data_IF_352538622546
#
_entry.id   IF_352538622546
#
_cell.length_a   1.000
_cell.length_b   1.000
_cell.length_c   1.000
_cell.angle_alpha   90.00
_cell.angle_beta   90.00
_cell.angle_gamma   90.00
#
_symmetry.space_group_name_H-M   'P 1'
#
loop_
_entity.id
_entity.type
_entity.pdbx_description
1 polymer ?
#
# COMPACT_ATOMS: atom_id res chain seq x y z
N UNK A 1 -21.07 -31.49 58.38
CA UNK A 1 -19.98 -31.25 57.00
C UNK A 1 -21.05 -29.73 56.41
N UNK A 2 -20.55 -28.64 56.51
CA UNK A 2 -20.92 -27.42 55.73
C UNK A 2 -20.06 -27.23 54.32
N UNK A 3 -20.79 -27.40 53.10
CA UNK A 3 -19.70 -27.34 51.89
C UNK A 3 -20.07 -25.81 51.59
N UNK A 4 -19.18 -24.85 51.63
CA UNK A 4 -19.06 -24.27 50.83
C UNK A 4 -19.25 -23.79 49.54
N UNK A 5 -19.77 -23.45 48.86
CA UNK A 5 -19.93 -22.69 47.34
C UNK A 5 -19.36 -21.95 47.08
N UNK A 6 -18.01 -21.51 46.48
CA UNK A 6 -17.42 -20.31 46.14
C UNK A 6 -17.58 -20.34 44.73
N UNK A 7 -18.78 -19.36 44.13
CA UNK A 7 -19.33 -18.80 43.01
C UNK A 7 -18.01 -17.93 42.51
N UNK A 8 -17.35 -18.64 41.41
CA UNK A 8 -16.14 -17.82 40.91
C UNK A 8 -16.77 -16.99 39.68
N UNK A 9 -17.10 -15.69 39.88
CA UNK A 9 -17.50 -14.57 38.72
C UNK A 9 -16.78 -15.00 38.04
N UNK A 10 -16.64 -15.41 36.92
CA UNK A 10 -15.48 -15.10 35.82
C UNK A 10 -15.91 -13.79 34.70
N UNK A 11 -15.08 -13.06 35.38
CA UNK A 11 -15.26 -11.27 34.83
C UNK A 11 -14.75 -11.29 33.04
N UNK A 12 -14.85 -11.90 32.27
CA UNK A 12 -14.93 -12.31 30.82
C UNK A 12 -14.33 -10.53 30.24
N UNK A 13 -13.35 -10.33 30.67
CA UNK A 13 -12.85 -8.96 29.82
C UNK A 13 -12.94 -9.01 28.61
N UNK A 14 -13.78 -9.21 27.85
CA UNK A 14 -14.11 -8.76 26.36
C UNK A 14 -12.92 -7.81 25.82
N UNK A 15 -11.22 -8.28 26.03
CA UNK A 15 -10.57 -6.89 25.06
C UNK A 15 -10.97 -6.49 23.61
N UNK A 16 -11.58 -5.61 23.89
CA UNK A 16 -12.15 -4.41 22.65
C UNK A 16 -10.67 -4.49 21.86
N UNK A 17 -10.89 -5.52 20.46
CA UNK A 17 -9.58 -5.29 19.68
C UNK A 17 -9.57 -3.63 19.14
N UNK A 18 -8.69 -2.97 19.55
CA UNK A 18 -8.56 -1.66 19.21
C UNK A 18 -8.99 -1.59 17.47
N UNK A 19 -9.78 -1.26 16.93
CA UNK A 19 -10.14 -0.90 15.59
C UNK A 19 -9.05 0.33 15.59
N UNK A 20 -8.08 0.38 15.00
CA UNK A 20 -7.21 2.09 14.83
C UNK A 20 -6.79 1.53 13.02
N UNK A 21 -6.52 1.04 12.93
CA UNK A 21 -5.55 0.98 11.64
C UNK A 21 -6.78 0.58 10.00
N UNK A 22 -5.71 0.81 8.98
CA UNK A 22 -7.30 0.80 7.64
C UNK A 22 -5.92 0.60 6.39
N UNK A 23 -6.54 -0.13 5.69
CA UNK A 23 -6.18 -0.70 4.35
C UNK A 23 -7.03 -0.16 3.08
N UNK A 24 -6.52 -0.09 1.70
CA UNK A 24 -7.93 0.00 0.57
C UNK A 24 -8.47 -1.15 0.92
N UNK A 25 -8.97 -1.94 0.34
CA UNK A 25 -9.84 -2.87 -0.20
C UNK A 25 -10.64 -2.98 -1.34
N UNK A 26 -11.49 -1.75 -2.18
CA UNK A 26 -11.94 -1.91 -3.13
C UNK A 26 -11.73 -0.34 -3.89
N UNK A 27 -12.08 -0.57 -4.91
CA UNK A 27 -12.33 0.62 -5.98
C UNK A 27 -13.62 0.58 -6.68
N UNK A 28 -14.33 1.78 -6.71
CA UNK A 28 -15.56 2.24 -7.62
C UNK A 28 -15.28 2.82 -9.14
N UNK A 29 -15.65 2.41 -10.11
CA UNK A 29 -15.62 3.21 -11.40
C UNK A 29 -16.62 4.07 -11.85
N UNK A 30 -17.08 5.27 -11.59
CA UNK A 30 -18.55 5.80 -12.28
C UNK A 30 -19.92 5.29 -11.31
N UNK A 31 -19.19 4.97 -9.94
CA UNK A 31 -20.46 4.24 -9.34
C UNK A 31 -20.32 2.97 -9.20
N UNK A 32 -20.12 2.18 -10.04
CA UNK A 32 -19.22 1.14 -10.17
C UNK A 32 -18.64 0.25 -9.39
N UNK A 33 -18.96 -0.94 -8.27
CA UNK A 33 -18.11 -1.54 -7.72
C UNK A 33 -16.76 -2.50 -8.44
N UNK A 34 -16.06 -2.63 -8.64
CA UNK A 34 -14.84 -3.31 -9.28
C UNK A 34 -14.52 -4.42 -8.12
N UNK A 35 -15.21 -5.15 -7.17
CA UNK A 35 -15.24 -5.93 -6.33
C UNK A 35 -14.04 -6.05 -5.78
N UNK A 36 -13.27 -6.64 -4.83
CA UNK A 36 -12.49 -7.12 -4.19
C UNK A 36 -10.69 -6.98 -4.66
N UNK A 37 -10.17 -5.70 -4.78
CA UNK A 37 -9.08 -5.64 -4.94
C UNK A 37 -7.51 -5.42 -4.54
N UNK A 38 -7.66 -5.87 -3.49
CA UNK A 38 -7.19 -6.57 -2.23
C UNK A 38 -6.61 -8.69 -2.20
N UNK A 39 -6.63 -9.03 -2.78
CA UNK A 39 -6.73 -10.48 -3.37
C UNK A 39 -5.53 -10.69 -3.97
N UNK A 40 -4.86 -11.93 -4.16
CA UNK A 40 -3.98 -12.42 -4.94
C UNK A 40 -4.19 -11.91 -6.55
N UNK A 41 -5.22 -11.94 -7.05
CA UNK A 41 -6.03 -11.96 -8.61
C UNK A 41 -6.30 -10.45 -8.58
N UNK A 42 -6.60 -9.41 -8.06
CA UNK A 42 -6.53 -8.34 -7.74
C UNK A 42 -6.02 -7.17 -8.24
N UNK A 43 -6.29 -5.98 -7.84
CA UNK A 43 -5.76 -5.17 -8.85
C UNK A 43 -5.11 -3.85 -8.15
N UNK A 44 -5.22 -4.28 -6.30
CA UNK A 44 -4.18 -3.23 -6.05
C UNK A 44 -3.20 -3.96 -4.89
N UNK A 45 -1.92 -3.34 -4.82
CA UNK A 45 -1.03 -3.63 -4.45
C UNK A 45 -0.83 -3.85 -3.04
N UNK A 46 -0.90 -4.72 -2.10
CA UNK A 46 -1.84 -4.93 -0.81
C UNK A 46 -0.30 -5.30 0.12
N UNK A 47 -0.44 -4.67 1.03
CA UNK A 47 0.15 -4.76 2.15
C UNK A 47 -0.14 -6.22 2.57
N UNK A 48 0.66 -6.85 3.88
CA UNK A 48 -0.07 -8.34 4.15
C UNK A 48 -0.64 -7.95 5.73
N UNK A 49 -0.98 -6.73 6.07
CA UNK A 49 -1.46 -6.25 7.20
C UNK A 49 -1.95 -4.70 7.45
N UNK A 50 -2.80 -4.57 8.00
CA UNK A 50 -3.58 -3.06 7.66
C UNK A 50 -2.56 -1.50 8.86
N UNK A 51 -0.88 -2.70 9.50
CA UNK A 51 0.09 -1.93 10.10
C UNK A 51 0.25 -0.28 9.01
N UNK A 52 1.05 0.57 10.45
CA UNK A 52 1.26 1.73 8.90
C UNK A 52 2.82 1.99 8.95
N UNK A 53 3.00 2.05 7.61
CA UNK A 53 4.77 2.80 7.60
C UNK A 53 4.75 4.30 8.22
N UNK A 54 5.95 4.11 9.25
CA UNK A 54 6.27 5.60 10.02
C UNK A 54 7.32 5.69 9.79
N UNK A 55 8.17 5.40 9.39
CA UNK A 55 9.30 6.02 8.76
C UNK A 55 9.28 6.63 7.30
N UNK A 56 9.19 7.75 7.26
CA UNK A 56 9.32 8.56 5.81
C UNK A 56 10.38 8.27 5.03
N UNK A 57 11.36 7.71 5.23
CA UNK A 57 12.81 7.45 4.36
C UNK A 57 12.89 5.68 3.96
N UNK A 58 11.66 5.07 4.60
CA UNK A 58 11.46 3.68 3.93
C UNK A 58 11.27 3.57 2.44
N UNK A 59 11.46 2.82 1.82
CA UNK A 59 11.28 2.51 0.25
C UNK A 59 9.78 1.97 0.63
N UNK A 60 8.84 1.52 1.55
CA UNK A 60 7.65 1.28 2.05
C UNK A 60 6.87 2.52 1.76
N UNK A 61 7.18 3.71 1.21
CA UNK A 61 6.60 4.77 1.83
C UNK A 61 6.18 4.75 0.22
N UNK A 62 6.52 3.90 -0.42
CA UNK A 62 5.95 4.30 -1.94
C UNK A 62 4.74 3.79 -2.66
N UNK A 63 4.61 2.38 -1.85
CA UNK A 63 3.09 1.59 -2.64
C UNK A 63 3.05 0.33 -1.11
N UNK A 64 3.73 1.22 0.12
CA UNK A 64 3.47 -0.31 1.29
C UNK A 64 4.30 -1.12 1.02
N UNK A 65 4.71 -1.87 2.22
CA UNK A 65 5.23 -2.67 2.21
C UNK A 65 4.63 -3.92 1.26
N UNK A 66 5.33 -4.67 0.65
CA UNK A 66 5.06 -5.75 -1.11
C UNK A 66 5.00 -4.47 -2.03
N UNK A 67 4.48 -3.56 -1.61
CA UNK A 67 4.24 -2.78 -2.82
C UNK A 67 5.16 -2.52 -4.14
N UNK A 68 6.28 -3.02 -3.86
CA UNK A 68 6.93 -3.50 -5.50
C UNK A 68 6.73 -4.66 -6.21
N UNK A 69 5.55 -5.62 -5.67
CA UNK A 69 4.61 -6.54 -6.18
C UNK A 69 3.57 -5.63 -7.33
N UNK A 70 3.78 -5.94 -8.27
CA UNK A 70 2.49 -5.56 -9.26
C UNK A 70 1.71 -6.30 -9.50
N UNK A 71 0.45 -6.09 -8.89
CA UNK A 71 -1.01 -6.89 -8.80
C UNK A 71 -1.22 -7.84 -10.20
N UNK A 72 -2.32 -8.46 -9.90
CA UNK A 72 -2.53 -9.67 -10.92
C UNK A 72 -3.06 -8.57 -12.41
N UNK A 73 -4.20 -8.08 -12.08
CA UNK A 73 -4.97 -7.24 -12.83
C UNK A 73 -5.02 -5.68 -12.59
N UNK A 74 -5.09 -5.04 -14.10
CA UNK A 74 -5.38 -3.50 -14.29
C UNK A 74 -6.89 -3.09 -14.43
N UNK A 75 -7.44 -2.04 -13.93
CA UNK A 75 -8.30 -1.49 -13.86
C UNK A 75 -8.13 -0.40 -15.33
N UNK A 76 -9.41 -0.50 -15.88
CA UNK A 76 -9.28 0.30 -17.23
C UNK A 76 -10.23 1.54 -16.89
N UNK A 77 -9.97 2.79 -16.99
CA UNK A 77 -10.29 4.03 -16.79
C UNK A 77 -10.37 4.88 -18.33
N UNK A 78 -11.00 6.25 -17.91
CA UNK A 78 -10.88 7.35 -18.80
C UNK A 78 -10.54 8.28 -18.41
N UNK A 79 -9.91 9.73 -18.36
CA UNK A 79 -10.11 10.51 -18.55
C UNK A 79 -11.63 11.32 -18.05
N UNK A 80 -11.80 12.06 -16.78
CA UNK A 80 -12.68 12.69 -16.12
C UNK A 80 -14.30 11.70 -15.65
N UNK A 81 -13.82 9.68 -15.44
CA UNK A 81 -14.10 8.67 -14.82
C UNK A 81 -13.92 9.42 -13.24
N UNK A 82 -15.04 8.86 -12.51
CA UNK A 82 -14.94 9.15 -11.04
C UNK A 82 -14.07 8.17 -10.28
N UNK A 83 -13.19 8.23 -10.05
CA UNK A 83 -12.56 7.25 -9.08
C UNK A 83 -13.16 7.28 -7.54
N UNK A 84 -13.43 6.26 -6.99
CA UNK A 84 -13.43 5.97 -5.70
C UNK A 84 -12.62 4.90 -5.00
N UNK A 85 -11.66 5.24 -4.62
CA UNK A 85 -11.02 4.40 -3.24
C UNK A 85 -11.72 4.09 -2.23
N UNK A 86 -11.54 2.55 -1.77
CA UNK A 86 -12.28 1.85 -0.58
C UNK A 86 -11.84 1.45 0.70
N UNK A 87 -11.62 1.61 1.72
CA UNK A 87 -11.04 1.70 2.50
C UNK A 87 -11.53 0.89 3.65
N UNK A 88 -11.37 -0.15 4.73
CA UNK A 88 -11.19 -0.76 5.60
C UNK A 88 -10.15 -1.14 6.84
N UNK A 89 -11.00 -1.45 7.76
CA UNK A 89 -10.35 -1.52 9.32
C UNK A 89 -10.01 -3.20 9.14
N UNK A 90 -11.46 -4.07 9.06
CA UNK A 90 -11.00 -5.15 8.76
C UNK A 90 -12.03 -6.11 7.62
N UNK A 91 -12.74 -6.29 7.58
CA UNK A 91 -13.74 -6.67 6.84
C UNK A 91 -14.65 -5.60 6.29
N UNK A 92 -15.11 -5.80 4.82
CA UNK A 92 -15.52 -5.03 3.42
C UNK A 92 -17.05 -5.09 4.14
N UNK A 93 -17.56 -4.82 5.62
CA UNK A 93 -19.11 -4.96 5.54
C UNK A 93 -19.15 -3.35 6.41
N UNK A 94 -21.13 -3.13 5.80
CA UNK A 94 -21.61 -1.61 6.30
C UNK A 94 -21.32 -1.56 7.89
N UNK A 95 -20.74 -2.60 8.72
CA UNK A 95 -20.53 -2.50 10.12
C UNK A 95 -19.33 -2.05 9.88
N UNK A 96 -18.46 -2.42 9.49
CA UNK A 96 -16.88 -1.76 9.97
C UNK A 96 -16.30 -0.41 10.05
N UNK A 97 -15.74 -0.20 11.43
CA UNK A 97 -15.81 0.99 11.48
C UNK A 97 -14.40 1.88 10.59
N UNK A 98 -13.96 1.65 9.52
CA UNK A 98 -13.15 1.77 8.45
C UNK A 98 -11.68 2.04 8.83
N UNK A 99 -12.01 2.93 10.10
CA UNK A 99 -10.45 3.30 10.59
C UNK A 99 -10.96 4.04 11.96
N UNK A 100 -10.25 3.92 13.10
CA UNK A 100 -10.11 4.63 14.20
C UNK A 100 -10.70 6.13 14.19
N UNK A 101 -11.72 6.69 14.68
CA UNK A 101 -12.04 7.80 14.80
C UNK A 101 -11.18 9.17 15.29
N UNK A 102 -10.05 8.31 16.29
CA UNK A 102 -9.07 8.84 16.62
C UNK A 102 -7.78 9.41 15.73
N UNK A 103 -8.01 9.01 14.24
CA UNK A 103 -6.97 8.87 13.52
C UNK A 103 -7.49 9.93 12.75
N UNK A 104 -7.26 11.11 13.06
CA UNK A 104 -7.40 11.94 12.39
C UNK A 104 -6.30 12.44 11.43
N UNK A 105 -6.56 13.46 10.54
CA UNK A 105 -5.34 13.29 9.64
C UNK A 105 -6.06 13.78 8.04
N UNK A 106 -4.45 14.11 6.99
CA UNK A 106 -5.55 14.49 5.46
C UNK A 106 -5.61 13.19 4.98
N UNK A 107 -6.26 13.43 3.48
CA UNK A 107 -6.36 12.01 2.79
C UNK A 107 -6.09 12.53 1.71
N UNK A 108 -5.18 11.97 0.68
CA UNK A 108 -4.70 12.41 -0.24
C UNK A 108 -4.59 11.35 -1.15
N UNK A 109 -4.22 11.87 -2.80
CA UNK A 109 -4.19 10.86 -3.94
C UNK A 109 -2.64 11.54 -4.78
N UNK A 110 -1.68 11.01 -5.14
CA UNK A 110 -0.92 10.68 -5.84
C UNK A 110 -0.79 9.74 -6.72
N UNK A 111 -0.40 10.29 -8.48
CA UNK A 111 -0.56 9.54 -9.77
C UNK A 111 0.49 9.34 -10.29
N UNK A 112 1.41 8.62 -10.68
CA UNK A 112 2.07 8.43 -11.31
C UNK A 112 2.57 7.15 -13.10
N UNK A 113 2.98 7.84 -13.71
CA UNK A 113 2.99 6.31 -14.86
C UNK A 113 3.96 5.12 -14.19
N UNK A 114 3.20 3.85 -14.51
CA UNK A 114 3.30 2.65 -13.55
C UNK A 114 4.97 2.46 -13.23
N UNK A 115 5.71 2.24 -14.68
CA UNK A 115 7.41 2.44 -14.57
C UNK A 115 7.73 3.23 -13.30
N UNK A 116 7.54 4.60 -13.61
CA UNK A 116 8.10 6.09 -12.75
C UNK A 116 7.77 5.47 -11.53
N UNK A 117 6.40 5.58 -10.94
CA UNK A 117 5.72 4.96 -9.30
C UNK A 117 6.25 3.80 -8.95
N UNK A 118 6.36 2.88 -9.75
CA UNK A 118 7.06 1.47 -9.34
C UNK A 118 8.56 1.73 -8.92
N UNK A 119 9.27 2.75 -8.96
CA UNK A 119 10.25 2.96 -9.05
C UNK A 119 10.79 4.09 -7.73
N UNK A 120 9.07 4.50 -7.67
CA UNK A 120 9.05 5.73 -6.57
C UNK A 120 9.81 7.03 -6.75
N UNK A 121 9.51 7.42 -8.11
CA UNK A 121 9.53 8.78 -8.81
C UNK A 121 8.42 9.58 -9.39
N UNK A 122 8.44 10.44 -9.95
CA UNK A 122 7.34 11.40 -10.70
C UNK A 122 6.24 11.04 -10.18
N UNK A 123 5.54 11.16 -8.75
CA UNK A 123 4.74 11.12 -8.53
C UNK A 123 3.75 12.44 -8.00
N UNK A 124 2.90 13.04 -8.81
CA UNK A 124 2.43 14.03 -8.90
C UNK A 124 0.90 13.53 -8.17
N UNK A 125 0.90 14.99 -6.96
CA UNK A 125 -0.60 14.96 -6.17
C UNK A 125 -1.78 15.21 -7.35
N UNK A 126 -2.56 14.83 -6.97
CA UNK A 126 -3.76 14.77 -8.36
C UNK A 126 -5.15 15.21 -6.83
N UNK A 127 -5.23 15.40 -5.96
CA UNK A 127 -6.42 15.13 -4.96
C UNK A 127 -5.67 15.23 -3.71
N UNK A 128 -6.55 16.08 -2.94
CA UNK A 128 -6.24 16.21 -1.43
C UNK A 128 -7.46 17.07 -0.28
N UNK A 129 -7.30 16.34 0.54
CA UNK A 129 -8.13 16.93 2.40
C UNK A 129 -7.91 16.63 3.32
N UNK A 130 -8.17 17.98 4.02
CA UNK A 130 -7.19 18.26 5.04
C UNK A 130 -8.36 18.47 6.19
N UNK A 131 -8.19 19.60 6.71
CA UNK A 131 -8.83 19.71 8.13
C UNK A 131 -9.75 21.51 7.62
N UNK A 132 -11.19 21.09 7.96
CA UNK A 132 -12.29 21.79 7.64
C UNK A 132 -12.28 22.60 8.88
N UNK A 133 -11.72 23.42 9.20
CA UNK A 133 -12.29 24.27 10.53
C UNK A 133 -13.27 25.00 10.80
N UNK A 134 -14.45 25.20 8.82
CA UNK A 134 -15.67 25.73 9.49
C UNK A 134 -16.94 23.99 10.24
N UNK A 135 -16.14 23.12 10.20
CA UNK A 135 -17.16 22.20 10.74
C UNK A 135 -16.40 21.50 11.61
N UNK A 136 -15.15 21.78 12.21
CA UNK A 136 -14.02 20.91 12.92
C UNK A 136 -14.04 19.84 12.25
N UNK A 137 -13.70 19.29 11.11
CA UNK A 137 -13.72 17.99 10.75
C UNK A 137 -12.40 17.53 9.97
N UNK A 138 -12.00 16.18 10.38
CA UNK A 138 -10.84 16.09 9.19
C UNK A 138 -11.27 15.54 8.50
N UNK A 139 -10.52 14.91 7.07
CA UNK A 139 -10.39 14.57 6.03
C UNK A 139 -10.92 12.62 6.34
N UNK A 140 -10.66 12.10 7.47
CA UNK A 140 -10.75 10.81 8.02
C UNK A 140 -12.17 10.85 8.67
N UNK A 141 -12.50 11.99 9.56
CA UNK A 141 -13.86 11.97 9.95
C UNK A 141 -15.41 11.82 8.54
N UNK A 142 -14.79 12.45 7.69
CA UNK A 142 -15.50 12.57 6.41
C UNK A 142 -15.53 11.33 5.49
N UNK A 143 -14.24 10.68 5.56
CA UNK A 143 -14.11 9.10 5.24
C UNK A 143 -14.94 7.97 6.10
N UNK A 144 -14.89 8.04 7.46
CA UNK A 144 -16.01 7.28 8.21
C UNK A 144 -17.17 7.61 7.97
N UNK A 145 -17.63 8.75 7.48
CA UNK A 145 -18.92 8.93 7.62
C UNK A 145 -19.48 8.63 6.26
N UNK A 146 -18.21 8.64 5.36
CA UNK A 146 -18.82 8.13 3.44
C UNK A 146 -18.36 6.37 3.80
N UNK A 147 -18.39 5.85 4.66
CA UNK A 147 -18.05 4.32 4.84
C UNK A 147 -16.82 3.61 3.90
N UNK A 148 -15.74 4.69 4.30
CA UNK A 148 -14.48 4.52 3.66
C UNK A 148 -13.97 4.44 2.05
N UNK A 149 -15.22 5.52 1.63
CA UNK A 149 -15.01 5.97 0.45
C UNK A 149 -14.39 7.38 -0.05
N UNK A 150 -13.73 7.74 -0.79
CA UNK A 150 -12.96 9.39 -1.04
C UNK A 150 -12.97 8.99 -2.26
N UNK A 151 -13.41 10.10 -3.46
CA UNK A 151 -13.35 10.38 -4.82
C UNK A 151 -12.06 11.04 -5.56
N UNK A 152 -11.74 10.99 -6.71
CA UNK A 152 -10.66 11.79 -7.69
C UNK A 152 -11.42 11.59 -8.62
N UNK A 153 -11.42 12.52 -9.75
CA UNK A 153 -11.85 12.82 -10.61
C UNK A 153 -10.31 12.49 -11.87
N UNK A 154 -10.36 11.20 -12.75
CA UNK A 154 -9.30 10.90 -13.77
C UNK A 154 -8.93 12.45 -14.49
N UNK A 155 -7.91 12.82 -14.44
CA UNK A 155 -7.16 13.76 -15.56
C UNK A 155 -6.60 13.75 -16.14
N UNK A 156 -7.04 14.18 -17.15
CA UNK A 156 -6.93 14.44 -18.67
C UNK A 156 -5.46 14.09 -19.29
N UNK A 157 -5.22 13.15 -19.11
CA UNK A 157 -3.67 12.76 -19.23
C UNK A 157 -3.73 11.81 -20.12
N UNK A 158 -2.39 11.66 -20.95
CA UNK A 158 -2.10 10.69 -22.26
C UNK A 158 -2.68 9.22 -22.06
N UNK A 159 -3.12 8.45 -22.69
CA UNK A 159 -3.13 6.63 -22.49
C UNK A 159 -1.66 6.13 -22.29
N UNK A 160 -2.44 5.44 -21.07
CA UNK A 160 -1.07 4.69 -20.57
C UNK A 160 -1.50 3.95 -19.50
N UNK A 161 -0.45 2.98 -18.74
CA UNK A 161 -0.65 2.50 -17.79
C UNK A 161 -0.37 3.41 -16.52
N UNK A 162 -1.05 3.49 -15.18
CA UNK A 162 -0.36 4.41 -14.46
C UNK A 162 -0.71 3.85 -12.58
N UNK A 163 0.09 4.48 -11.85
CA UNK A 163 -0.36 3.59 -10.43
C UNK A 163 -1.26 5.00 -10.05
N UNK A 164 -2.12 4.69 -9.03
CA UNK A 164 -2.67 5.78 -8.05
C UNK A 164 -2.45 5.60 -7.23
N UNK A 165 -1.92 6.22 -6.10
CA UNK A 165 -1.53 6.05 -4.61
C UNK A 165 -2.50 7.22 -3.94
N UNK A 166 -3.54 6.13 -3.29
CA UNK A 166 -4.58 7.25 -2.16
C UNK A 166 -3.61 6.35 -0.80
N UNK A 167 -3.91 8.35 -0.06
CA UNK A 167 -2.91 8.20 1.57
C UNK A 167 -3.67 8.58 2.59
N UNK A 168 -3.42 7.96 3.92
CA UNK A 168 -3.79 8.80 4.89
C UNK A 168 -2.82 9.09 5.01
N UNK A 169 -2.81 9.86 6.24
CA UNK A 169 -1.78 10.04 7.30
C UNK A 169 -2.52 10.46 8.41
N UNK A 170 -2.31 9.73 9.83
CA UNK A 170 -3.26 9.89 10.94
C UNK A 170 -2.09 10.35 12.15
N UNK A 171 -2.36 11.63 12.60
CA UNK A 171 -1.82 12.70 13.40
C UNK A 171 -2.09 12.72 15.27
N UNK A 172 -3.13 11.20 15.23
CA UNK A 172 -2.52 10.93 16.70
C UNK A 172 -1.49 10.81 17.67
N UNK A 173 -0.21 10.37 17.02
CA UNK A 173 0.71 10.57 17.74
C UNK A 173 1.94 11.27 17.07
N UNK A 174 1.47 12.07 15.95
CA UNK A 174 1.98 12.98 15.22
C UNK A 174 3.01 14.47 15.84
N UNK A 175 2.55 14.60 17.33
CA UNK A 175 2.99 15.49 18.59
C UNK A 175 4.82 15.44 18.66
N UNK A 176 4.86 13.84 18.48
CA UNK A 176 6.85 13.69 18.20
C UNK A 176 7.00 13.08 16.85
N UNK A 177 8.76 13.60 16.70
CA UNK A 177 8.78 12.66 15.06
C UNK A 177 8.68 11.47 15.23
N UNK A 178 8.54 10.84 14.17
CA UNK A 178 8.06 9.69 13.66
C UNK A 178 6.86 9.21 14.20
N UNK A 179 6.26 9.88 14.87
CA UNK A 179 4.84 9.80 15.54
C UNK A 179 3.75 9.80 14.23
N UNK A 180 3.77 10.65 13.69
CA UNK A 180 2.55 10.09 12.18
C UNK A 180 2.67 8.79 11.43
N UNK A 181 1.51 8.12 11.47
CA UNK A 181 1.27 6.98 10.64
C UNK A 181 0.68 7.62 9.68
N UNK A 182 1.50 6.07 8.58
CA UNK A 182 1.11 6.92 6.99
C UNK A 182 0.22 4.86 6.57
N UNK A 183 -0.99 5.28 5.78
CA UNK A 183 -1.76 3.79 5.29
C UNK A 183 -2.01 4.52 3.71
N UNK A 184 -1.27 3.62 2.84
CA UNK A 184 -0.97 4.03 1.59
C UNK A 184 -1.53 2.42 0.42
N UNK A 185 -1.86 2.36 -0.64
CA UNK A 185 -1.04 1.49 -1.52
C UNK A 185 -1.38 1.65 -2.98
N UNK A 186 -0.66 1.21 -3.55
CA UNK A 186 -0.57 1.35 -5.33
C UNK A 186 -2.08 0.85 -6.03
N UNK A 187 -2.81 1.17 -6.42
CA UNK A 187 -3.60 0.52 -7.45
C UNK A 187 -3.23 0.89 -8.92
N UNK A 188 -3.39 0.01 -9.52
CA UNK A 188 -3.49 -0.02 -10.97
C UNK A 188 -4.38 0.37 -11.50
N UNK A 189 -4.08 1.16 -13.03
CA UNK A 189 -4.69 1.92 -13.90
C UNK A 189 -4.03 1.75 -14.87
N UNK A 190 -5.20 1.50 -16.05
CA UNK A 190 -4.84 1.77 -17.82
C UNK A 190 -5.86 2.94 -18.20
N UNK A 191 -5.55 4.42 -18.06
CA UNK A 191 -6.62 5.12 -19.19
C UNK A 191 -6.33 5.46 -20.09
N UNK A 192 -7.28 4.72 -20.90
CA UNK A 192 -7.88 4.44 -22.12
C UNK A 192 -8.34 5.92 -23.41
N UNK A 193 -8.38 7.19 -22.64
CA UNK A 193 -8.77 8.35 -23.41
C UNK A 193 -7.06 8.60 -23.95
N UNK A 194 -7.37 9.58 -24.97
CA UNK A 194 -6.15 10.38 -25.70
C UNK A 194 -6.15 11.77 -24.78
N UNK A 195 -5.65 12.14 -23.60
CA UNK A 195 -5.99 13.15 -23.06
C UNK A 195 -4.69 13.71 -23.24
N UNK A 196 -4.35 15.12 -23.11
CA UNK A 196 -2.95 15.93 -23.62
C UNK A 196 -2.18 16.25 -22.52
N UNK A 197 -3.21 16.22 -21.17
CA UNK A 197 -2.12 17.03 -20.21
C UNK A 197 -0.81 16.10 -19.96
N UNK A 198 0.09 15.76 -19.91
CA UNK A 198 1.26 15.65 -19.86
C UNK A 198 1.51 15.69 -18.01
N UNK A 199 1.73 14.70 -17.13
CA UNK A 199 1.72 14.32 -16.19
C UNK A 199 3.19 15.64 -15.78
N UNK A 200 3.27 16.84 -15.03
CA UNK A 200 4.49 17.53 -15.06
C UNK A 200 6.00 16.83 -13.84
N UNK A 201 6.79 17.00 -13.86
CA UNK A 201 7.84 16.19 -13.30
C UNK A 201 6.96 16.68 -11.94
N UNK A 202 7.30 15.33 -11.00
CA UNK A 202 6.44 14.90 -9.92
C UNK A 202 8.06 14.66 -8.79
N UNK A 203 7.24 14.41 -7.35
CA UNK A 203 8.31 14.65 -7.03
C UNK A 203 8.87 12.59 -6.22
N UNK A 204 9.60 12.48 -5.43
CA UNK A 204 10.43 11.13 -5.37
C UNK A 204 9.35 10.93 -4.21
N UNK A 205 8.81 9.26 -3.94
CA UNK A 205 8.07 8.52 -2.64
C UNK A 205 9.01 7.02 -2.47
N UNK A 206 9.98 7.52 -1.56
CA UNK A 206 10.00 8.50 -0.29
C UNK A 206 10.81 9.64 -0.65
N UNK A 207 11.28 10.28 -0.45
CA UNK A 207 11.30 11.49 -0.39
C UNK A 207 11.16 13.49 -0.41
N UNK A 208 9.70 13.10 -0.62
CA UNK A 208 8.78 14.18 -0.60
C UNK A 208 8.44 14.79 0.77
N UNK A 209 8.82 13.73 1.80
CA UNK A 209 8.48 14.35 2.96
C UNK A 209 9.33 14.00 4.50
N UNK A 210 9.79 14.70 5.21
CA UNK A 210 10.50 15.14 6.43
C UNK A 210 9.67 14.65 7.53
N UNK A 211 10.49 14.16 8.66
CA UNK A 211 10.03 13.93 9.89
C UNK A 211 9.19 14.92 10.65
N UNK A 212 9.60 16.04 9.90
CA UNK A 212 9.71 17.42 10.72
C UNK A 212 9.14 18.79 9.73
N UNK A 213 8.95 17.43 9.16
CA UNK A 213 7.46 18.54 8.23
C UNK A 213 6.54 18.93 8.97
N UNK A 214 5.64 20.48 8.92
CA UNK A 214 4.83 20.64 9.69
C UNK A 214 3.54 20.15 9.64
N UNK A 215 3.13 19.37 8.20
CA UNK A 215 2.10 18.54 8.68
C UNK A 215 2.40 17.15 9.03
N UNK A 216 3.49 16.60 9.43
CA UNK A 216 4.07 15.25 9.76
C UNK A 216 4.46 15.51 10.94
N UNK A 217 5.17 16.21 11.82
CA UNK A 217 5.40 16.40 13.33
C UNK A 217 3.42 17.90 13.48
N UNK A 218 2.98 17.25 13.79
CA UNK A 218 1.48 18.30 13.73
C UNK A 218 0.93 17.46 15.39
N UNK A 219 1.17 18.57 16.34
CA UNK A 219 0.13 18.42 17.73
C UNK A 219 -1.17 18.79 17.66
N UNK A 220 -2.22 17.85 17.31
CA UNK A 220 -3.86 17.37 17.03
C UNK A 220 -4.29 18.18 18.72
N UNK A 221 -3.64 18.23 19.55
CA UNK A 221 -4.11 18.23 20.44
C UNK A 221 -3.83 20.01 21.44
N UNK A 222 -3.41 20.46 20.63
CA UNK A 222 -3.04 22.01 20.92
C UNK A 222 -3.83 22.65 20.19
N UNK A 223 -3.93 24.33 20.09
CA UNK A 223 -4.97 25.45 19.38
C UNK A 223 -4.03 25.13 18.28
N UNK A 224 -5.28 25.30 16.68
CA UNK A 224 -4.61 25.47 15.62
C UNK A 224 -5.76 25.51 14.82
N UNK A 225 -5.13 26.78 13.83
CA UNK A 225 -6.36 27.58 12.87
C UNK A 225 -6.95 26.73 11.53
N UNK A 226 -5.48 25.99 11.03
CA UNK A 226 -5.14 25.26 10.21
C UNK A 226 -4.14 24.03 10.14
N UNK A 227 -4.55 23.10 9.29
CA UNK A 227 -3.59 21.75 8.97
C UNK A 227 -2.69 22.31 7.35
N UNK A 228 -1.46 22.38 7.92
CA UNK A 228 -0.62 22.04 6.52
C UNK A 228 -0.68 20.96 5.69
N UNK A 229 -1.34 20.73 4.77
CA UNK A 229 -1.30 19.52 4.22
C UNK A 229 0.57 18.79 3.55
N UNK A 230 0.88 17.88 4.28
CA UNK A 230 2.53 17.88 3.74
C UNK A 230 2.45 17.29 1.77
N UNK A 231 3.69 17.78 1.34
CA UNK A 231 3.88 17.64 0.25
C UNK A 231 3.58 18.72 -0.78
N UNK A 232 3.68 18.60 -2.05
CA UNK A 232 3.31 19.54 -3.25
C UNK A 232 2.18 19.75 -3.48
N UNK A 233 1.41 21.07 -3.75
CA UNK A 233 0.46 21.34 -3.93
C UNK A 233 -0.06 20.35 -4.97
N UNK A 234 -1.69 20.21 -5.09
CA UNK A 234 -2.49 20.05 -6.31
C UNK A 234 -1.87 20.69 -7.72
N UNK A 235 -1.85 19.37 -8.53
CA UNK A 235 -1.70 19.58 -9.84
C UNK A 235 -3.31 20.09 -10.30
N UNK A 236 -2.97 21.48 -10.85
CA UNK A 236 -4.09 22.45 -11.74
C UNK A 236 -4.73 21.06 -12.84
N UNK A 237 -4.25 20.15 -13.38
CA UNK A 237 -4.53 19.50 -14.40
C UNK A 237 -4.00 20.30 -16.32
N UNK A 238 -3.00 21.06 -15.95
CA UNK A 238 -2.60 21.27 -17.30
C UNK A 238 -2.06 21.33 -17.80
N UNK A 239 -0.95 20.82 -18.63
CA UNK A 239 0.67 20.93 -19.48
C UNK A 239 1.32 21.75 -18.69
N UNK A 240 2.36 21.69 -18.08
CA UNK A 240 3.09 22.42 -17.46
C UNK A 240 4.47 22.71 -18.81
N UNK A 241 3.86 23.79 -19.81
CA UNK A 241 5.19 24.19 -20.35
C UNK A 241 5.35 25.72 -19.45
N UNK A 242 6.42 25.53 -18.60
CA UNK A 242 7.25 26.22 -18.04
C UNK A 242 6.77 26.87 -16.84
N UNK A 243 7.42 27.04 -15.51
CA UNK A 243 7.26 27.14 -14.20
C UNK A 243 6.87 28.66 -13.91
N UNK A 244 5.28 29.03 -13.87
CA UNK A 244 5.29 30.66 -12.56
C UNK A 244 4.47 29.68 -11.58
N UNK A 245 5.24 29.66 -10.42
CA UNK A 245 4.40 30.07 -9.00
C UNK A 245 3.19 31.65 -9.43
N UNK A 246 2.24 30.72 -9.16
CA UNK A 246 0.67 31.29 -9.01
C UNK A 246 0.25 31.05 -8.42
N UNK A 247 -0.15 31.42 -7.12
CA UNK A 247 -1.24 30.82 -6.00
C UNK A 247 -2.73 31.52 -6.58
N UNK A 248 -3.31 29.99 -6.72
CA UNK A 248 -4.59 30.01 -7.37
C UNK A 248 -5.32 28.75 -6.79
N UNK A 249 -5.88 29.36 -5.52
CA UNK A 249 -6.74 28.72 -4.86
C UNK A 249 -8.00 28.30 -5.35
N UNK A 250 -8.15 26.84 -5.79
CA UNK A 250 -9.27 26.31 -5.88
C UNK A 250 -10.11 25.23 -5.21
N UNK A 251 -11.24 26.23 -4.69
CA UNK A 251 -11.90 25.27 -3.77
C UNK A 251 -12.40 24.10 -3.82
N UNK A 252 -12.56 23.21 -2.96
CA UNK A 252 -12.84 21.89 -3.40
C UNK A 252 -14.17 21.98 -3.69
N UNK A 253 -14.38 20.87 -4.72
CA UNK A 253 -15.67 20.61 -5.51
C UNK A 253 -16.40 19.91 -4.10
N UNK A 254 -17.45 20.43 -3.26
CA UNK A 254 -18.22 20.02 -2.41
C UNK A 254 -19.34 18.92 -3.73
N UNK A 255 -18.67 17.03 -3.03
CA UNK A 255 -19.56 15.92 -3.36
C UNK A 255 -20.52 16.25 -2.88
N UNK A 256 -21.87 16.85 -3.27
CA UNK A 256 -23.14 16.40 -2.97
C UNK A 256 -24.09 15.92 -4.22
N UNK A 257 -24.19 14.66 -3.85
CA UNK A 257 -24.94 13.73 -4.33
C UNK A 257 -26.54 13.83 -4.18
N UNK A 258 -27.27 14.63 -4.88
CA UNK A 258 -28.43 15.05 -4.68
C UNK A 258 -29.03 13.44 -5.01
N UNK A 259 -29.86 12.69 -4.27
CA UNK A 259 -30.96 11.59 -4.23
C UNK A 259 -31.95 12.41 -5.39
N UNK A 260 -32.35 12.15 -5.91
CA UNK A 260 -33.44 12.18 -6.55
C UNK A 260 -34.63 11.35 -6.67
N UNK A 261 -35.44 11.37 -6.04
CA UNK A 261 -36.84 10.72 -5.68
C UNK A 261 -37.89 11.12 -7.07
N UNK A 262 -38.37 10.14 -7.96
CA UNK A 262 -38.98 10.13 -8.32
C UNK A 262 -40.55 10.75 -7.82
N UNK A 263 -41.11 11.69 -8.40
CA UNK A 263 -42.51 12.10 -7.49
C UNK A 263 -43.63 11.33 -8.96
N UNK A 264 -44.14 10.74 -8.16
CA UNK A 264 -45.72 9.91 -8.75
C UNK A 264 -47.15 10.70 -7.94
N UNK A 265 -47.89 11.71 -8.64
CA UNK A 265 -48.63 12.27 -8.05
C UNK A 265 -49.94 11.65 -7.87
N UNK A 266 -50.97 11.31 -6.64
CA UNK A 266 -52.56 11.73 -6.73
C UNK A 266 -53.17 10.18 -7.58
N UNK A 267 -54.51 9.60 -7.44
CA UNK A 267 -55.60 9.48 -5.76
C UNK A 267 -56.10 7.91 -6.18
N UNK A 268 -56.77 7.62 -4.97
CA UNK A 268 -58.04 7.81 -4.55
C UNK A 268 -58.53 7.08 -3.48
N UNK A 269 -58.91 7.48 -2.61
CA UNK A 269 -59.63 7.17 -1.44
C UNK A 269 -60.49 5.57 -1.27
N UNK A 270 -60.60 5.39 0.19
CA UNK A 270 -61.58 4.83 0.99
C UNK A 270 -61.25 3.38 1.80
N UNK A 271 -61.79 4.22 2.91
CA UNK A 271 -62.19 3.49 4.42
C UNK A 271 -61.96 2.02 4.36
N UNK A 272 -61.73 1.89 6.00
CA UNK A 272 -62.02 0.64 7.43
C UNK A 272 -62.27 -0.45 6.85
N UNK A 273 -61.53 -1.39 7.53
CA UNK A 273 -62.23 -1.65 8.90
C UNK A 273 -61.11 -2.48 9.48
N UNK A 274 -60.86 -2.18 10.97
CA UNK A 274 -60.13 -2.89 11.87
C UNK A 274 -61.12 -4.40 12.34
N UNK A 275 -60.11 -5.48 12.55
CA UNK A 275 -61.09 -6.70 13.35
C UNK A 275 -60.11 -7.29 13.66
N UNK A 276 -59.54 -7.46 15.18
CA UNK A 276 -59.15 -8.08 16.06
C UNK A 276 -59.67 -9.58 16.48
N UNK A 277 -59.71 -10.59 16.43
CA UNK A 277 -59.69 -11.58 16.98
C UNK A 277 -58.86 -12.52 16.85
N UNK A 278 -57.43 -12.62 18.19
CA UNK A 278 -57.34 -13.38 19.26
C UNK A 278 -57.70 -15.43 18.80
N UNK A 279 -56.27 -15.50 19.65
CA UNK A 279 -55.61 -16.10 20.23
C UNK A 279 -55.91 -17.94 19.90
N UNK A 280 -54.47 -18.46 19.76
CA UNK A 280 -54.13 -20.40 20.32
C UNK A 280 -53.27 -20.53 20.69
N UNK A 281 -53.05 -20.66 21.94
CA UNK A 281 -51.94 -21.55 22.70
C UNK A 281 -51.51 -22.82 22.66
N UNK A 282 -50.06 -22.91 22.32
CA UNK A 282 -49.45 -24.39 22.67
C UNK A 282 -47.78 -23.70 22.52
N UNK A 283 -47.23 -23.63 23.49
CA UNK A 283 -46.29 -24.95 24.47
C UNK A 283 -44.92 -25.39 23.70
N UNK A 284 -44.34 -25.55 24.66
CA UNK A 284 -42.28 -25.58 24.36
C UNK A 284 -41.98 -26.85 23.82
N UNK A 285 -41.05 -27.21 23.16
CA UNK A 285 -40.13 -28.78 23.13
C UNK A 285 -38.63 -27.88 22.79
N UNK A 286 -37.25 -27.88 23.45
CA UNK A 286 -36.06 -27.64 23.46
C UNK A 286 -35.63 -29.00 22.08
N UNK A 287 -34.23 -28.02 21.49
CA UNK A 287 -33.78 -28.97 21.14
C UNK A 287 -32.32 -30.12 21.84
N UNK A 288 -32.40 -31.19 21.54
CA UNK A 288 -32.05 -32.91 22.44
C UNK A 288 -30.36 -32.42 21.53
N UNK A 289 -29.49 -32.56 22.45
CA UNK A 289 -27.89 -32.99 22.28
C UNK A 289 -27.64 -34.29 21.68
N UNK A 290 -26.98 -34.41 20.46
CA UNK A 290 -26.28 -36.19 20.53
C UNK A 290 -24.95 -35.92 20.11
N UNK A 291 -23.86 -36.15 21.32
CA UNK A 291 -22.76 -36.68 21.40
C UNK A 291 -22.54 -37.89 21.39
N UNK A 292 -21.31 -38.49 19.79
CA UNK A 292 -20.51 -39.78 19.95
C UNK A 292 -19.59 -39.76 19.44
N UNK A 293 -18.17 -39.57 20.56
CA UNK A 293 -17.05 -40.42 19.78
C UNK A 293 -16.91 -42.27 20.74
N UNK A 294 -15.91 -42.58 20.31
CA UNK A 294 -15.03 -42.77 19.73
C UNK A 294 -14.50 -44.87 19.30
N UNK A 295 -13.37 -44.32 18.12
CA UNK A 295 -13.31 -46.01 18.19
C UNK A 295 -11.86 -45.77 17.69
N UNK A 296 -10.55 -46.41 17.48
CA UNK A 296 -9.07 -46.60 17.35
C UNK A 296 -8.97 -47.42 16.81
N UNK A 297 -8.23 -47.03 15.42
CA UNK A 297 -6.73 -47.62 14.80
C UNK A 297 -6.31 -48.40 14.42
N UNK A 298 -5.42 -48.43 13.03
CA UNK A 298 -4.64 -49.75 13.08
C UNK A 298 -3.89 -48.79 11.28
N UNK A 299 -2.61 -48.73 11.56
CA UNK A 299 -1.13 -48.68 10.59
C UNK A 299 -1.56 -48.74 9.19
N UNK A 300 -0.70 -48.27 8.05
CA UNK A 300 0.26 -48.72 7.74
C UNK A 300 1.48 -47.76 7.13
N UNK A 301 2.06 -47.57 6.64
CA UNK A 301 3.23 -46.93 6.42
C UNK A 301 3.57 -46.99 5.18
N UNK A 302 3.72 -46.08 3.41
CA UNK A 302 4.24 -45.52 2.83
C UNK A 302 4.60 -44.75 2.39
N UNK A 303 6.33 -44.98 1.94
CA UNK A 303 7.38 -44.16 1.32
C UNK A 303 6.80 -43.53 -0.15
N UNK A 304 6.95 -42.23 -0.54
CA UNK A 304 7.40 -42.28 -1.69
C UNK A 304 8.15 -41.35 -2.09
N UNK A 305 9.64 -41.71 -2.67
CA UNK A 305 10.57 -41.05 -3.31
C UNK A 305 9.76 -40.26 -4.48
N UNK A 306 11.55 -39.13 -4.46
CA UNK A 306 11.54 -38.61 -5.68
C UNK A 306 12.14 -39.31 -6.87
N UNK A 307 11.73 -38.57 -8.14
CA UNK A 307 12.38 -38.98 -9.09
C UNK A 307 12.92 -38.07 -9.83
N UNK A 308 14.11 -37.57 -10.44
CA UNK A 308 14.78 -37.19 -11.53
C UNK A 308 14.69 -37.31 -13.05
N UNK A 309 14.44 -36.61 -13.76
CA UNK A 309 14.86 -37.34 -15.46
C UNK A 309 16.38 -37.11 -15.46
N UNK A 310 16.52 -38.42 -16.04
CA UNK A 310 17.98 -38.33 -16.66
C UNK A 310 17.85 -38.40 -18.56
N UNK A 311 18.84 -38.17 -18.82
CA UNK A 311 18.70 -38.11 -20.57
C UNK A 311 20.20 -38.02 -20.80
N UNK A 312 20.37 -39.19 -21.33
CA UNK A 312 21.79 -39.93 -22.11
C UNK A 312 22.73 -38.85 -23.27
N UNK A 313 23.78 -39.03 -22.68
CA UNK A 313 24.55 -38.67 -23.94
C UNK A 313 25.45 -39.45 -24.56
N UNK A 314 25.71 -39.93 -26.17
CA UNK A 314 26.74 -40.86 -26.40
C UNK A 314 27.07 -39.85 -28.27
N UNK A 315 28.14 -39.89 -27.89
CA UNK A 315 28.95 -39.46 -29.33
C UNK A 315 29.15 -40.39 -30.23
N UNK A 316 29.73 -40.10 -31.57
CA UNK A 316 30.71 -40.29 -32.31
C UNK A 316 30.83 -39.73 -33.86
N UNK A 317 31.92 -39.40 -34.13
CA UNK A 317 32.35 -38.70 -35.40
C UNK A 317 33.17 -39.41 -37.01
N UNK A 318 32.59 -39.24 -37.56
CA UNK A 318 34.32 -39.16 -38.56
C UNK A 318 33.58 -37.87 -39.63
N UNK A 319 34.68 -36.66 -39.81
CA UNK A 319 36.12 -36.79 -41.38
C UNK A 319 35.90 -37.20 -42.01
N UNK A 320 36.57 -35.96 -42.83
CA UNK A 320 36.79 -35.41 -43.92
C UNK A 320 36.56 -35.47 -45.15
N UNK A 321 36.19 -34.81 -46.27
CA UNK A 321 37.48 -34.15 -47.75
C UNK A 321 36.96 -33.14 -48.33
N UNK A 322 37.66 -32.09 -48.95
CA UNK A 322 38.12 -31.08 -49.05
C UNK A 322 36.93 -30.81 -50.71
N UNK A 323 36.88 -29.45 -51.29
CA UNK A 323 38.21 -29.17 -52.45
C UNK A 323 37.76 -27.32 -52.70
N UNK A 324 38.67 -26.60 -52.41
CA UNK A 324 39.44 -25.90 -53.02
C UNK A 324 39.27 -24.63 -53.61
N UNK A 325 39.45 -23.11 -52.91
CA UNK A 325 40.25 -22.36 -53.53
C UNK A 325 39.63 -21.12 -54.33
N UNK A 326 40.25 -20.10 -53.59
CA UNK A 326 41.29 -18.95 -54.15
C UNK A 326 40.18 -17.43 -53.89
N UNK A 327 40.54 -16.45 -53.31
CA UNK A 327 41.52 -15.81 -53.46
C UNK A 327 41.28 -13.75 -53.57
N UNK A 328 41.42 -12.84 -53.03
CA UNK A 328 42.37 -11.74 -52.90
C UNK A 328 41.82 -10.73 -52.02
N UNK A 329 42.64 -10.20 -51.22
CA UNK A 329 42.86 -9.45 -50.41
C UNK A 329 43.63 -7.86 -51.29
N UNK A 330 43.44 -6.67 -50.80
CA UNK A 330 44.65 -5.77 -51.21
C UNK A 330 44.04 -4.41 -50.20
N UNK A 331 45.25 -4.51 -49.14
CA UNK A 331 45.49 -3.18 -48.24
C UNK A 331 46.13 -2.12 -49.13
N UNK A 332 46.20 -0.34 -48.59
CA UNK A 332 46.57 0.17 -47.65
C UNK A 332 47.17 1.97 -47.65
N UNK A 333 47.15 2.48 -46.67
CA UNK A 333 48.11 3.76 -46.64
C UNK A 333 47.05 4.81 -46.29
N UNK A 334 47.83 6.11 -45.67
CA UNK A 334 48.64 6.20 -44.72
C UNK A 334 48.37 7.36 -44.27
N UNK A 335 49.14 7.93 -43.02
CA UNK A 335 49.89 8.78 -42.62
C UNK A 335 49.42 9.13 -40.78
N UNK A 336 50.64 9.96 -39.95
CA UNK A 336 51.77 9.43 -39.00
C UNK A 336 51.73 10.39 -38.61
N UNK A 337 52.36 10.35 -37.58
CA UNK A 337 53.32 11.32 -36.38
C UNK A 337 52.54 12.02 -35.01
N UNK A 338 52.72 12.06 -34.10
CA UNK A 338 54.32 11.72 -33.34
C UNK A 338 54.33 12.35 -31.53
N UNK A 339 54.99 12.50 -31.07
CA UNK A 339 54.97 12.61 -29.65
C UNK A 339 56.56 13.67 -29.70
N UNK A 340 55.92 14.66 -28.19
CA UNK A 340 56.96 14.83 -27.78
C UNK A 340 56.33 15.47 -25.97
N UNK A 341 57.06 15.22 -25.07
CA UNK A 341 57.00 15.69 -23.88
C UNK A 341 57.69 17.29 -23.50
N UNK A 342 57.00 17.71 -22.36
CA UNK A 342 58.59 17.97 -21.35
C UNK A 342 57.73 17.84 -20.13
N UNK A 343 58.73 17.77 -18.71
CA UNK A 343 58.24 17.46 -16.99
C UNK A 343 58.26 18.85 -16.29
N UNK A 344 58.17 18.60 -15.15
CA UNK A 344 58.26 19.54 -13.90
C UNK A 344 58.01 20.69 -13.46
N UNK A 345 57.76 20.89 -12.43
CA UNK A 345 57.49 20.16 -10.87
C UNK A 345 56.97 21.41 -10.06
N UNK A 346 56.24 20.54 -8.91
CA UNK A 346 56.27 21.28 -7.73
C UNK A 346 54.84 21.89 -7.16
N UNK A 347 54.38 21.06 -5.83
CA UNK A 347 54.15 21.46 -4.89
C UNK A 347 52.32 22.02 -4.51
N UNK A 348 51.66 21.90 -4.18
CA UNK A 348 50.87 22.12 -2.91
C UNK A 348 50.18 20.75 -2.39
N UNK A 349 50.06 21.15 -0.73
CA UNK A 349 49.79 19.47 0.14
C UNK A 349 48.01 19.98 0.13
N UNK A 350 47.55 19.02 1.01
CA UNK A 350 45.92 18.36 0.70
C UNK A 350 44.79 19.31 1.76
N UNK A 351 44.10 19.30 1.83
CA UNK A 351 42.79 19.22 2.61
C UNK A 351 41.52 17.76 2.45
N UNK A 352 42.00 17.12 3.71
CA UNK A 352 40.94 15.83 3.83
C UNK A 352 39.17 16.01 3.35
N UNK A 353 38.90 15.50 3.19
CA UNK A 353 37.31 14.66 3.23
C UNK A 353 37.21 14.36 2.94
N UNK A 354 36.60 12.81 3.99
CA UNK A 354 36.74 11.36 3.71
C UNK A 354 35.39 10.69 2.89
N UNK A 355 35.59 10.14 2.09
CA UNK A 355 34.77 8.93 1.88
C UNK A 355 34.71 8.29 2.76
N UNK A 356 32.82 7.92 3.18
CA UNK A 356 32.73 6.93 3.79
C UNK A 356 31.33 6.01 2.57
N UNK A 357 32.13 5.11 2.00
CA UNK A 357 31.19 4.14 1.03
C UNK A 357 30.95 3.14 2.28
N UNK A 358 29.81 2.68 2.70
CA UNK A 358 29.80 1.74 3.47
C UNK A 358 28.75 0.62 2.41
N UNK A 359 30.28 -0.67 2.07
CA UNK A 359 29.43 -1.70 1.62
C UNK A 359 29.66 -2.81 3.12
N UNK A 360 28.97 -3.57 3.31
CA UNK A 360 28.16 -5.35 4.01
C UNK A 360 29.38 -4.80 5.21
N UNK A 361 28.52 -5.30 6.13
CA UNK A 361 28.70 -5.78 7.38
C UNK A 361 28.33 -6.88 7.49
N UNK A 362 28.60 -7.98 7.24
CA UNK A 362 27.92 -9.61 8.42
C UNK A 362 28.86 -9.56 9.43
N UNK A 363 27.70 -9.17 10.78
CA UNK A 363 28.58 -9.26 11.62
C UNK A 363 27.52 -8.73 12.93
N UNK A 364 25.75 -7.82 12.52
CA UNK A 364 25.36 -7.26 13.27
C UNK A 364 24.95 -8.40 14.77
N UNK A 365 24.23 -7.80 15.62
CA UNK A 365 23.42 -8.15 16.09
C UNK A 365 21.83 -7.50 15.72
N UNK A 366 20.96 -8.40 15.17
CA UNK A 366 19.23 -8.05 14.81
C UNK A 366 19.01 -7.59 16.61
N UNK A 367 18.21 -6.21 16.22
CA UNK A 367 17.32 -5.72 17.39
C UNK A 367 15.91 -6.69 17.54
N UNK A 368 14.82 -6.29 18.84
CA UNK A 368 14.03 -6.77 19.23
C UNK A 368 12.95 -6.24 17.75
N UNK A 369 12.34 -6.99 16.93
CA UNK A 369 11.52 -7.27 16.17
C UNK A 369 12.27 -6.52 14.86
N UNK A 370 13.59 -6.87 14.63
CA UNK A 370 14.44 -7.04 13.60
C UNK A 370 14.48 -8.18 12.91
N UNK A 371 14.86 -7.92 11.50
CA UNK A 371 15.03 -9.30 10.53
C UNK A 371 16.19 -9.95 11.01
N UNK A 372 16.04 -10.84 11.36
CA UNK A 372 17.52 -11.92 11.54
C UNK A 372 17.39 -13.43 10.70
N UNK A 373 16.99 -13.45 9.97
CA UNK A 373 16.88 -14.84 8.77
C UNK A 373 15.85 -14.18 7.71
N UNK A 374 16.08 -15.77 6.98
CA UNK A 374 15.51 -15.56 6.07
C UNK A 374 16.32 -16.25 4.51
N UNK A 375 15.83 -16.80 3.97
CA UNK A 375 15.97 -17.09 2.36
C UNK A 375 16.94 -15.34 2.22
N UNK A 376 17.50 -15.55 1.34
CA UNK A 376 18.60 -14.60 0.77
C UNK A 376 18.70 -13.54 1.73
N UNK A 377 18.83 -13.63 3.00
CA UNK A 377 19.18 -13.18 4.33
C UNK A 377 20.68 -12.38 4.30
N UNK A 378 21.21 -11.36 3.78
CA UNK A 378 22.83 -11.20 4.10
C UNK A 378 23.12 -10.39 5.48
N UNK A 379 21.73 -9.77 5.89
CA UNK A 379 22.00 -9.16 7.22
C UNK A 379 22.32 -9.90 8.72
N UNK A 380 22.21 -9.15 9.97
CA UNK A 380 22.46 -9.55 11.35
C UNK A 380 21.73 -11.26 11.64
N UNK A 381 22.04 -12.74 11.37
CA UNK A 381 21.58 -13.72 11.99
C UNK A 381 21.10 -13.71 13.50
N UNK A 382 21.25 -13.03 14.43
CA UNK A 382 21.93 -13.65 16.11
C UNK A 382 20.82 -12.74 16.33
N UNK A 383 20.06 -12.63 17.11
CA UNK A 383 19.10 -11.30 17.88
C UNK A 383 19.52 -11.23 19.02
N UNK A 384 19.66 -9.68 19.65
CA UNK A 384 19.79 -9.20 20.95
C UNK A 384 19.77 -9.65 22.37
N UNK A 385 20.09 -10.27 23.13
CA UNK A 385 19.87 -10.43 24.92
C UNK A 385 18.56 -10.52 25.00
N UNK A 386 17.83 -11.62 25.58
CA UNK A 386 16.14 -11.89 25.67
C UNK A 386 15.29 -11.78 24.70
N UNK A 387 16.00 -11.50 23.22
CA UNK A 387 15.36 -11.90 22.38
C UNK A 387 15.56 -13.36 21.29
N UNK A 388 15.09 -13.95 20.63
CA UNK A 388 14.94 -15.35 19.73
C UNK A 388 14.87 -14.93 18.15
N UNK A 389 15.39 -15.50 17.37
CA UNK A 389 15.06 -15.74 15.99
C UNK A 389 13.79 -16.53 15.68
N UNK A 390 12.87 -15.93 15.08
CA UNK A 390 11.60 -16.87 15.13
C UNK A 390 11.61 -16.65 13.93
N UNK A 391 11.49 -17.89 13.24
CA UNK A 391 10.69 -18.21 11.99
C UNK A 391 9.36 -17.70 11.34
N UNK A 392 9.16 -17.25 10.45
CA UNK A 392 7.74 -16.99 10.28
C UNK A 392 7.30 -17.42 9.07
N UNK A 393 8.35 -17.48 8.04
CA UNK A 393 8.29 -18.30 6.64
C UNK A 393 9.66 -18.50 6.16
N UNK A 394 9.96 -19.04 5.07
CA UNK A 394 10.76 -19.46 4.41
C UNK A 394 11.85 -18.17 4.15
N UNK A 395 11.20 -17.13 4.06
CA UNK A 395 11.64 -15.94 3.46
C UNK A 395 12.36 -14.98 4.49
N UNK A 396 11.22 -15.10 5.48
CA UNK A 396 11.77 -14.37 6.92
C UNK A 396 11.71 -14.84 8.16
N UNK A 397 12.87 -14.14 8.72
CA UNK A 397 12.64 -14.22 10.49
C UNK A 397 13.04 -13.12 11.25
N UNK A 398 12.46 -13.21 12.29
CA UNK A 398 12.67 -11.88 12.95
C UNK A 398 12.92 -12.31 14.64
N UNK A 399 13.61 -11.06 14.86
CA UNK A 399 13.64 -11.08 16.76
C UNK A 399 12.21 -11.02 17.51
N UNK A 400 12.10 -11.84 18.45
CA UNK A 400 10.87 -11.77 19.02
C UNK A 400 11.16 -11.98 20.43
N UNK A 401 10.51 -11.80 21.69
CA UNK A 401 10.97 -11.89 22.98
C UNK A 401 10.35 -13.83 23.08
N UNK A 402 11.62 -14.20 23.93
CA UNK A 402 11.57 -15.54 24.44
C UNK A 402 10.35 -15.45 25.22
N UNK A 403 9.17 -16.52 25.00
CA UNK A 403 8.00 -16.35 26.06
C UNK A 403 8.63 -17.90 26.98
#
# INVERSE_FOLDING_TARGET
MKTTTYSLLALAAASKLASAHTTVQAVWINGEDQGLGNSADGYIRSPPSNSPVTNVKSTDMTCNVNGDQAASKTLSVKAGDVVTFEWHHSDRSDSDDIIASSHKGPVQVYMAPTAKGSAGTNWVKIAEDGYHKSSDEWATDILIANKGKHNITVPDVPAGNYLFRPEIIALHEGNREGGAQFYMECVQFKVTSDGSNELPSGVSIPGVYSATDAGILFDIYNSFDSYPIPGPDVWDGTSSGSSSSGSSSSAPVSSAVAATTPATQAAVEVSSSSAAAAAATTEAAAPVVSSAAPVQQATSAVTSQAQAPTTFATSSKPAKTACKNKSKSKAAASSTQSVVAPAATSNVAPVASASASSSASAGGVAKKYERCGGINHTGPTTCESGTVCKQWNPYYSQCVESQ
#
